data_IF_175246216676
#
_entry.id   IF_175246216676
#
_cell.length_a   1.000
_cell.length_b   1.000
_cell.length_c   1.000
_cell.angle_alpha   90.00
_cell.angle_beta   90.00
_cell.angle_gamma   90.00
#
_symmetry.space_group_name_H-M   'P 1'
#
loop_
_entity.id
_entity.type
_entity.pdbx_description
1 polymer ?
#
# COMPACT_ATOMS: atom_id res chain seq x y z
N UNK A 1 -6.52 7.33 -11.05
CA UNK A 1 -7.01 5.53 -11.83
C UNK A 1 -8.44 5.73 -12.46
N UNK A 2 -9.49 6.85 -11.75
CA UNK A 2 -11.03 7.08 -12.57
C UNK A 2 -10.34 7.96 -13.83
N UNK A 3 -9.75 9.03 -13.56
CA UNK A 3 -9.57 9.28 -14.89
C UNK A 3 -9.32 8.83 -16.04
N UNK A 4 -7.71 7.74 -16.05
CA UNK A 4 -7.68 6.40 -16.81
C UNK A 4 -8.91 5.97 -17.05
N UNK A 5 -9.84 5.18 -16.32
CA UNK A 5 -10.62 4.53 -17.01
C UNK A 5 -11.78 5.13 -17.72
N UNK A 6 -12.20 6.57 -17.62
CA UNK A 6 -12.83 7.65 -18.24
C UNK A 6 -12.27 7.50 -20.03
N UNK A 7 -11.01 7.78 -19.90
CA UNK A 7 -10.20 7.80 -20.88
C UNK A 7 -9.63 6.55 -22.14
N UNK A 8 -9.77 5.85 -21.46
CA UNK A 8 -9.47 4.40 -22.06
C UNK A 8 -10.59 3.17 -22.22
N UNK A 9 -10.45 2.34 -23.47
CA UNK A 9 -11.66 1.41 -23.47
C UNK A 9 -11.51 0.08 -22.23
N UNK A 10 -12.62 -0.15 -22.11
CA UNK A 10 -12.47 -1.43 -20.84
C UNK A 10 -12.22 -2.26 -21.01
N UNK A 11 -11.58 -3.10 -22.00
CA UNK A 11 -10.51 -4.08 -22.29
C UNK A 11 -8.98 -3.76 -21.82
N UNK A 12 -8.90 -2.40 -22.56
CA UNK A 12 -7.57 -2.22 -22.11
C UNK A 12 -7.03 -1.54 -20.37
N UNK A 13 -8.56 -0.96 -19.75
CA UNK A 13 -8.73 -0.92 -18.45
C UNK A 13 -7.97 -2.47 -17.72
N UNK A 14 -8.90 -2.98 -18.53
CA UNK A 14 -8.86 -4.70 -17.79
C UNK A 14 -7.92 -5.27 -17.83
N UNK A 15 -7.01 -5.25 -18.62
CA UNK A 15 -5.81 -5.15 -19.04
C UNK A 15 -4.22 -4.62 -18.41
N UNK A 16 -4.41 -3.47 -17.87
CA UNK A 16 -3.99 -2.82 -16.97
C UNK A 16 -4.00 -3.23 -15.47
N UNK A 17 -5.05 -3.32 -15.27
CA UNK A 17 -5.25 -3.77 -13.96
C UNK A 17 -5.15 -5.21 -13.58
N UNK A 18 -5.23 -5.77 -14.75
CA UNK A 18 -4.60 -7.49 -14.45
C UNK A 18 -2.83 -7.22 -14.48
N UNK A 19 -2.09 -7.11 -15.01
CA UNK A 19 -0.68 -6.40 -15.26
C UNK A 19 -0.38 -5.99 -13.79
N UNK A 20 -1.17 -4.42 -13.49
CA UNK A 20 -0.87 -4.36 -11.88
C UNK A 20 -0.56 -5.50 -10.56
N UNK A 21 -2.17 -5.69 -10.60
CA UNK A 21 -1.88 -6.73 -9.70
C UNK A 21 -1.17 -7.92 -9.62
N UNK A 22 -1.49 -8.75 -10.95
CA UNK A 22 -0.10 -9.78 -10.78
C UNK A 22 1.09 -9.60 -10.19
N UNK A 23 1.83 -8.23 -10.55
CA UNK A 23 3.30 -7.50 -10.06
C UNK A 23 2.89 -7.39 -8.53
N UNK A 24 1.81 -6.76 -7.82
CA UNK A 24 1.59 -6.74 -6.63
C UNK A 24 1.71 -8.21 -5.73
N UNK A 25 0.47 -9.15 -6.07
CA UNK A 25 0.23 -9.97 -5.77
C UNK A 25 1.21 -10.88 -5.74
N UNK A 26 2.44 -11.17 -6.38
CA UNK A 26 3.81 -11.82 -6.62
C UNK A 26 4.84 -11.56 -5.76
N UNK A 27 4.69 -10.08 -5.71
CA UNK A 27 5.72 -9.66 -4.98
C UNK A 27 5.17 -9.64 -3.20
N UNK A 28 3.96 -9.22 -2.99
CA UNK A 28 3.59 -9.20 -1.33
C UNK A 28 3.64 -10.59 -0.97
N UNK A 29 3.59 -12.20 -1.71
CA UNK A 29 3.42 -13.08 -1.65
C UNK A 29 5.08 -13.82 -1.51
N UNK A 30 5.45 -13.04 -2.12
CA UNK A 30 7.02 -13.17 -2.00
C UNK A 30 7.90 -12.61 -0.47
N UNK A 31 7.16 -11.91 -0.41
CA UNK A 31 7.48 -11.07 0.99
C UNK A 31 6.64 -11.97 2.78
N UNK A 32 5.92 -12.63 1.95
CA UNK A 32 5.26 -13.48 3.20
C UNK A 32 3.87 -12.44 3.48
N UNK A 33 3.32 -11.16 2.48
CA UNK A 33 2.45 -10.77 2.73
C UNK A 33 0.83 -11.70 2.49
N UNK A 34 -0.49 -10.97 3.07
CA UNK A 34 -1.35 -11.59 2.89
C UNK A 34 -2.58 -10.66 1.91
N UNK A 35 -3.21 -11.16 0.93
CA UNK A 35 -3.71 -10.41 0.38
C UNK A 35 -5.44 -10.42 0.68
N UNK A 36 -5.90 -9.53 1.47
CA UNK A 36 -7.39 -9.55 2.24
C UNK A 36 -8.00 -9.38 0.86
N UNK A 37 -8.08 -8.04 -0.32
CA UNK A 37 -9.04 -7.84 -0.78
C UNK A 37 -8.40 -6.62 -1.61
N UNK A 38 -8.94 -7.08 -2.85
CA UNK A 38 -8.74 -5.85 -4.24
C UNK A 38 -10.52 -5.14 -3.95
N UNK A 39 -10.24 -3.65 -4.06
CA UNK A 39 -10.67 -2.57 -3.78
C UNK A 39 -10.94 -1.63 -4.97
N UNK A 40 -11.38 -1.90 -6.16
CA UNK A 40 -10.71 -1.20 -7.69
C UNK A 40 -9.83 -1.71 -7.93
N UNK A 41 -8.70 -0.10 -8.08
CA UNK A 41 -7.48 -0.53 -8.33
C UNK A 41 -6.50 -0.70 -6.80
N UNK A 42 -7.02 -0.89 -5.88
CA UNK A 42 -5.87 -0.58 -4.64
C UNK A 42 -6.36 -2.39 -4.31
N UNK A 43 -5.22 -2.55 -3.66
CA UNK A 43 -4.79 -3.97 -3.09
C UNK A 43 -4.42 -3.55 -1.56
N UNK A 44 -5.77 -4.49 -0.84
CA UNK A 44 -5.81 -4.80 0.78
C UNK A 44 -4.76 -5.59 0.89
N UNK A 45 -3.14 -5.38 1.54
CA UNK A 45 -2.76 -6.49 2.27
C UNK A 45 -1.90 -6.39 3.47
N UNK A 46 -1.62 -7.47 4.11
CA UNK A 46 -1.48 -7.57 5.63
C UNK A 46 -0.14 -8.17 6.01
N UNK A 47 0.71 -7.72 6.72
CA UNK A 47 1.96 -8.53 7.11
C UNK A 47 1.59 -8.42 8.59
N UNK A 48 1.87 -9.87 9.10
CA UNK A 48 1.68 -10.07 10.58
C UNK A 48 2.99 -10.82 10.99
N UNK A 49 3.49 -11.13 12.69
CA UNK A 49 4.45 -11.58 13.27
C UNK A 49 5.33 -11.30 13.34
N UNK A 50 6.91 -11.73 13.05
CA UNK A 50 8.34 -11.54 13.24
C UNK A 50 8.67 -10.36 12.04
N UNK A 51 8.91 -9.04 12.22
CA UNK A 51 9.43 -8.72 11.33
C UNK A 51 8.40 -8.06 10.19
N UNK A 52 7.18 -8.41 10.60
CA UNK A 52 5.99 -8.00 9.68
C UNK A 52 6.37 -6.06 9.10
N UNK A 53 6.58 -5.13 9.59
CA UNK A 53 6.98 -3.64 9.21
C UNK A 53 8.11 -3.58 8.33
N UNK A 54 9.40 -4.82 8.46
CA UNK A 54 9.95 -4.96 7.34
C UNK A 54 9.91 -5.15 6.26
N UNK A 55 9.77 -6.64 6.81
CA UNK A 55 8.76 -7.01 5.45
C UNK A 55 7.88 -6.10 4.26
N UNK A 56 7.06 -5.60 4.76
CA UNK A 56 5.88 -4.86 4.63
C UNK A 56 6.15 -3.69 3.58
N UNK A 57 7.82 -2.72 4.57
CA UNK A 57 8.43 -1.96 3.89
C UNK A 57 9.25 -2.35 2.43
N UNK A 58 10.13 -3.96 2.13
CA UNK A 58 10.56 -4.24 1.58
C UNK A 58 9.82 -5.07 0.16
N UNK A 59 8.28 -4.89 0.54
CA UNK A 59 7.49 -5.81 -0.45
C UNK A 59 7.42 -4.27 -1.25
N UNK A 60 6.93 -3.31 -0.28
CA UNK A 60 6.12 -1.83 -0.86
C UNK A 60 7.50 -1.03 -2.05
N UNK A 61 9.23 -1.35 -1.28
CA UNK A 61 9.59 -0.61 -2.57
C UNK A 61 10.03 -1.57 -3.57
N UNK A 62 10.00 -2.96 -3.49
CA UNK A 62 9.81 -3.57 -4.41
C UNK A 62 9.03 -3.79 -6.03
N UNK A 63 7.60 -3.58 -5.40
CA UNK A 63 6.37 -3.15 -5.84
C UNK A 63 6.36 -2.22 -6.73
N UNK A 64 7.07 -0.48 -6.37
CA UNK A 64 7.47 0.21 -6.72
C UNK A 64 8.08 0.58 -7.79
N UNK A 65 9.55 -0.28 -7.62
CA UNK A 65 10.54 -0.38 -8.86
C UNK A 65 10.15 -1.24 -9.72
N UNK A 66 9.38 -2.29 -9.48
CA UNK A 66 8.70 -3.31 -10.71
C UNK A 66 7.84 -2.29 -11.38
N UNK A 67 6.71 -1.70 -10.63
CA UNK A 67 5.64 -0.96 -11.64
C UNK A 67 6.65 -0.11 -12.55
N UNK A 68 7.21 0.52 -12.13
CA UNK A 68 8.45 1.41 -12.59
C UNK A 68 9.37 0.89 -13.80
N UNK A 69 9.89 -0.07 -14.08
CA UNK A 69 10.44 -0.60 -14.77
C UNK A 69 9.63 -1.74 -15.40
N UNK A 70 8.27 -2.05 -15.28
CA UNK A 70 7.10 -2.37 -16.01
C UNK A 70 6.49 -1.21 -17.25
N UNK A 71 6.94 -0.05 -17.05
CA UNK A 71 6.61 1.12 -17.88
C UNK A 71 4.99 0.90 -17.64
N UNK A 72 4.44 0.87 -17.04
CA UNK A 72 2.80 0.69 -16.94
C UNK A 72 2.23 2.09 -16.73
N UNK A 73 1.30 2.19 -17.42
CA UNK A 73 0.32 3.73 -17.95
C UNK A 73 -0.21 4.41 -16.86
N UNK A 74 0.22 3.90 -15.76
CA UNK A 74 -0.12 5.08 -14.23
C UNK A 74 1.14 4.10 -12.91
N UNK A 75 1.46 5.38 -12.77
CA UNK A 75 2.57 4.71 -11.02
C UNK A 75 0.86 4.65 -10.01
N UNK A 76 1.47 3.61 -9.10
CA UNK A 76 0.60 3.82 -7.79
C UNK A 76 1.73 4.31 -6.50
N UNK A 77 0.61 4.48 -5.67
CA UNK A 77 1.33 5.15 -4.17
C UNK A 77 1.19 4.16 -3.29
N UNK A 78 1.76 3.77 -2.39
CA UNK A 78 1.19 2.97 -1.30
C UNK A 78 1.68 3.40 0.23
N UNK A 79 0.80 3.53 0.78
CA UNK A 79 -0.07 3.25 2.32
C UNK A 79 0.39 2.41 3.12
N UNK A 80 1.32 2.89 4.43
CA UNK A 80 1.38 1.08 5.68
C UNK A 80 1.58 1.95 6.60
N UNK A 81 0.39 1.32 7.52
CA UNK A 81 0.38 1.81 8.91
C UNK A 81 0.21 0.79 9.64
N UNK A 82 0.95 0.87 10.88
CA UNK A 82 1.29 -0.54 11.79
C UNK A 82 0.24 0.04 12.91
N UNK A 83 -0.23 -0.80 12.97
CA UNK A 83 -1.81 -1.27 14.12
C UNK A 83 -2.44 -2.34 14.41
N UNK A 84 -3.46 -2.62 15.77
CA UNK A 84 -4.35 -4.11 15.54
C UNK A 84 -5.67 -3.97 14.91
N UNK A 85 -5.65 -5.02 14.47
CA UNK A 85 -6.38 -4.98 13.44
C UNK A 85 -6.92 -6.43 13.64
N UNK A 86 -8.69 -6.98 13.74
CA UNK A 86 -9.53 -8.24 14.28
C UNK A 86 -9.71 -8.78 12.44
N UNK A 87 -9.27 -9.83 12.08
CA UNK A 87 -9.76 -10.72 11.31
C UNK A 87 -10.82 -11.77 11.58
N UNK A 88 -11.48 -11.51 10.68
CA UNK A 88 -13.10 -12.56 10.83
C UNK A 88 -13.40 -12.78 9.71
N UNK A 89 -14.79 -13.39 9.96
CA UNK A 89 -15.97 -13.96 8.71
C UNK A 89 -16.83 -12.09 9.26
N UNK A 90 -16.93 -11.77 8.34
CA UNK A 90 -18.12 -10.39 8.82
C UNK A 90 -19.33 -10.29 7.26
N UNK A 91 -20.05 -10.26 8.10
CA UNK A 91 -21.62 -10.42 7.20
C UNK A 91 -22.90 -11.21 7.84
N UNK A 92 -23.60 -11.34 7.14
CA UNK A 92 -24.93 -12.20 7.04
C UNK A 92 -24.75 -13.16 7.49
N UNK A 93 -25.12 -14.75 7.80
CA UNK A 93 -24.96 -16.08 7.42
C UNK A 93 -25.26 -16.53 6.17
N UNK A 94 -25.78 -16.01 5.13
CA UNK A 94 -25.57 -16.05 4.11
C UNK A 94 -24.85 -15.56 3.01
N UNK A 95 -23.77 -14.46 3.41
CA UNK A 95 -23.10 -14.38 2.78
C UNK A 95 -21.77 -13.88 3.76
N UNK A 96 -20.67 -14.07 3.56
CA UNK A 96 -19.62 -13.40 4.94
C UNK A 96 -18.34 -13.47 4.62
N UNK A 97 -17.75 -12.36 4.41
CA UNK A 97 -16.55 -11.71 3.72
C UNK A 97 -15.48 -12.10 4.70
N UNK A 98 -14.71 -13.32 4.52
CA UNK A 98 -13.25 -13.01 5.74
C UNK A 98 -12.63 -12.37 5.34
N UNK A 99 -12.29 -10.92 6.18
CA UNK A 99 -11.44 -10.00 5.92
C UNK A 99 -11.01 -9.33 7.23
N UNK A 100 -10.14 -8.10 7.47
CA UNK A 100 -9.64 -7.16 8.33
C UNK A 100 -10.69 -6.24 8.89
N UNK A 101 -10.71 -5.84 9.90
CA UNK A 101 -11.64 -4.72 10.38
C UNK A 101 -10.51 -4.42 11.24
N UNK A 102 -10.38 -2.86 11.20
CA UNK A 102 -9.89 -1.70 12.38
C UNK A 102 -9.58 -0.28 12.16
N UNK A 103 -9.63 0.31 12.90
CA UNK A 103 -8.73 2.00 12.57
C UNK A 103 -8.06 1.67 11.58
N UNK A 104 -7.12 0.81 12.27
CA UNK A 104 -5.35 0.80 11.16
C UNK A 104 -5.70 0.54 9.87
N UNK A 105 -6.74 -0.25 9.08
CA UNK A 105 -7.29 -0.37 7.97
C UNK A 105 -7.37 1.02 7.17
N UNK A 106 -8.59 2.18 8.14
CA UNK A 106 -8.74 3.14 7.20
C UNK A 106 -7.60 4.19 7.83
N UNK A 107 -6.55 4.01 8.67
CA UNK A 107 -5.57 4.69 8.52
C UNK A 107 -4.52 4.34 7.25
N UNK A 108 -4.40 3.05 7.25
CA UNK A 108 -3.61 2.98 5.85
C UNK A 108 -4.20 3.30 4.69
N UNK A 109 -5.27 3.21 4.24
CA UNK A 109 -6.10 4.01 3.11
C UNK A 109 -6.16 5.34 3.01
N UNK A 110 -5.95 6.06 3.94
CA UNK A 110 -5.79 7.45 4.22
C UNK A 110 -4.31 7.41 3.72
N UNK A 111 -3.70 6.87 4.14
CA UNK A 111 -1.49 7.53 3.95
C UNK A 111 -1.64 6.83 2.66
N UNK A 112 -2.59 5.85 2.05
CA UNK A 112 -2.52 5.36 0.94
C UNK A 112 -2.91 6.91 -0.50
N UNK A 113 -3.90 7.54 0.42
CA UNK A 113 -4.79 8.40 -0.99
C UNK A 113 -4.14 9.73 -0.43
N UNK A 114 -2.82 9.84 0.57
CA UNK A 114 -1.47 10.65 0.37
C UNK A 114 -0.34 10.99 -0.21
N UNK A 115 0.07 9.10 -0.59
CA UNK A 115 0.73 9.25 -1.60
C UNK A 115 1.00 9.38 -2.98
N UNK A 116 2.38 10.55 -3.97
CA UNK A 116 2.12 10.17 -4.80
C UNK A 116 2.39 9.18 -5.69
N UNK A 117 2.44 8.83 -6.77
CA UNK A 117 2.89 8.03 -8.14
C UNK A 117 3.91 7.67 -7.65
N UNK A 118 4.63 6.51 -7.18
CA UNK A 118 5.92 5.88 -6.90
C UNK A 118 6.51 6.21 -5.48
N UNK A 119 5.58 6.85 -4.68
CA UNK A 119 6.26 7.22 -3.47
C UNK A 119 5.45 6.37 -2.02
N UNK A 120 5.83 6.14 -1.09
CA UNK A 120 5.82 4.99 -0.15
C UNK A 120 5.07 6.36 1.42
N UNK A 121 4.05 6.66 1.75
CA UNK A 121 3.77 7.23 3.03
C UNK A 121 3.43 6.09 4.01
N UNK A 122 4.25 6.29 5.26
CA UNK A 122 4.46 5.39 6.47
C UNK A 122 4.41 5.94 7.73
N UNK A 123 3.58 5.16 8.68
CA UNK A 123 3.63 6.15 10.20
C UNK A 123 5.44 5.49 10.99
N UNK A 124 5.24 6.45 12.15
CA UNK A 124 6.51 6.46 12.55
C UNK A 124 7.12 4.78 13.37
N UNK A 125 5.74 4.52 13.33
CA UNK A 125 5.78 3.21 14.23
C UNK A 125 6.38 2.25 13.13
N UNK A 126 5.83 2.20 12.11
CA UNK A 126 6.18 1.58 10.93
C UNK A 126 7.62 1.67 10.81
N UNK A 127 8.38 2.83 10.82
CA UNK A 127 9.34 2.82 10.33
C UNK A 127 10.66 2.69 11.44
N UNK A 128 10.10 3.27 12.67
CA UNK A 128 10.78 2.56 14.00
C UNK A 128 11.13 0.90 13.90
N UNK A 129 10.29 0.23 13.55
CA UNK A 129 10.66 -1.09 13.65
C UNK A 129 10.99 -1.91 12.48
N UNK A 130 11.08 -1.16 11.58
CA UNK A 130 11.81 -1.23 10.46
C UNK A 130 13.31 -0.39 9.50
N UNK A 131 14.59 -0.70 8.76
CA UNK A 131 15.03 -0.32 8.53
C UNK A 131 14.67 0.74 7.42
N UNK A 132 14.78 2.11 8.17
CA UNK A 132 14.76 3.57 8.03
C UNK A 132 15.26 4.07 6.13
N UNK A 133 15.98 3.00 5.52
CA UNK A 133 17.06 3.83 4.71
C UNK A 133 16.15 4.54 3.55
N UNK A 134 16.84 5.35 3.56
CA UNK A 134 16.50 6.45 1.98
C UNK A 134 14.62 6.37 2.65
N UNK A 135 14.45 7.15 3.88
CA UNK A 135 12.64 7.84 4.28
C UNK A 135 13.22 9.64 4.40
N UNK A 136 12.20 9.75 3.99
CA UNK A 136 12.90 11.48 4.65
C UNK A 136 12.77 11.28 6.07
N UNK A 137 12.94 12.62 6.79
CA UNK A 137 12.89 13.16 7.53
C UNK A 137 11.07 13.24 8.59
N UNK A 138 10.74 12.79 9.43
CA UNK A 138 9.50 13.03 10.12
C UNK A 138 8.72 14.37 9.83
N UNK A 139 7.44 13.83 9.13
CA UNK A 139 6.42 15.21 9.16
C UNK A 139 5.13 14.88 9.65
N UNK A 140 4.22 16.06 10.26
CA UNK A 140 2.93 15.60 10.35
C UNK A 140 2.17 15.72 9.02
N UNK A 141 1.10 15.12 9.01
CA UNK A 141 -0.05 15.10 8.44
C UNK A 141 -1.42 15.20 9.00
N UNK A 142 -2.37 15.94 8.41
CA UNK A 142 -3.59 16.55 8.98
C UNK A 142 -4.39 14.88 8.38
N UNK A 143 -4.76 13.71 8.83
CA UNK A 143 -5.27 12.88 8.52
C UNK A 143 -6.92 13.08 8.33
N UNK A 144 -7.82 13.29 7.72
CA UNK A 144 -9.61 13.13 7.00
C UNK A 144 -9.73 12.15 8.30
N UNK A 145 -10.92 12.89 9.23
CA UNK A 145 -11.52 12.04 10.71
C UNK A 145 -10.86 12.42 12.00
N UNK A 146 -9.67 12.68 11.96
CA UNK A 146 -8.89 12.80 12.93
C UNK A 146 -8.55 14.05 13.25
N UNK A 147 -8.21 14.28 14.63
CA UNK A 147 -7.85 15.94 15.28
C UNK A 147 -6.72 15.88 15.39
N UNK A 148 -6.19 14.85 15.75
CA UNK A 148 -4.75 14.70 15.56
C UNK A 148 -3.93 14.60 14.54
N UNK A 149 -2.85 15.37 14.58
CA UNK A 149 -2.10 15.10 13.14
C UNK A 149 -0.73 13.88 13.39
N UNK A 150 -0.85 12.68 12.60
CA UNK A 150 0.08 11.72 12.77
C UNK A 150 1.32 12.14 11.84
N UNK A 151 2.05 11.65 12.53
CA UNK A 151 3.81 11.57 12.47
C UNK A 151 3.85 10.28 11.16
N UNK A 152 4.61 10.62 10.15
CA UNK A 152 4.89 9.76 9.34
C UNK A 152 5.87 9.83 8.31
N UNK A 153 6.84 8.92 7.53
CA UNK A 153 8.06 9.52 6.53
C UNK A 153 7.70 9.01 5.65
N UNK A 154 8.01 9.79 4.32
CA UNK A 154 7.75 9.03 2.78
C UNK A 154 9.19 8.67 2.31
N UNK A 155 9.06 7.82 1.53
CA UNK A 155 9.85 7.15 0.58
C UNK A 155 9.92 7.68 -0.89
N UNK A 156 10.15 7.52 -1.68
CA UNK A 156 10.20 7.52 -3.50
C UNK A 156 10.97 7.03 -3.88
N UNK A 157 10.75 6.04 -4.98
CA UNK A 157 10.80 5.04 -5.96
C UNK A 157 12.84 5.59 -6.46
N UNK A 158 12.96 6.97 -6.90
CA UNK A 158 13.79 7.51 -7.19
C UNK A 158 14.97 7.59 -6.78
N UNK A 159 14.70 7.28 -5.18
CA UNK A 159 15.64 7.66 -4.09
C UNK A 159 16.94 6.50 -4.97
N UNK A 160 16.15 5.13 -5.14
CA UNK A 160 17.15 3.87 -5.35
C UNK A 160 18.13 4.33 -6.83
N UNK A 161 17.80 5.41 -7.95
CA UNK A 161 18.54 5.85 -8.81
C UNK A 161 19.63 6.77 -8.07
N UNK A 162 19.74 7.53 -6.95
CA UNK A 162 20.57 7.76 -6.62
C UNK A 162 21.67 7.79 -5.89
N UNK A 163 21.89 6.13 -6.01
CA UNK A 163 22.82 5.08 -5.29
C UNK A 163 23.79 4.02 -5.60
N UNK A 164 23.21 4.63 -7.29
CA UNK A 164 23.86 3.34 -8.29
C UNK A 164 24.83 5.03 -9.24
#
# INVERSE_FOLDING_TARGET
FTSYAEDNPPERVVFFLNDLMTIQVKIVTHFGGDVDKMIGDALLVRFEGENAEQRAIDAAKAILDAVRRASLARGLGIGIYTGQVISGAVGPKSRRDFTVIGDSVNMSARLCSQANPGEIVADIESINSAASLGFTAEERIQVKGRTESLAVRRWHVDALAKKA
#
